data_IF_196598273203
#
_entry.id   IF_196598273203
#
_cell.length_a   1.000
_cell.length_b   1.000
_cell.length_c   1.000
_cell.angle_alpha   90.00
_cell.angle_beta   90.00
_cell.angle_gamma   90.00
#
_symmetry.space_group_name_H-M   'P 1'
#
loop_
_entity.id
_entity.type
_entity.pdbx_description
1 polymer ?
#
# COMPACT_ATOMS: atom_id res chain seq x y z
N UNK A 1 35.41 24.25 -98.34
CA UNK A 1 36.88 25.16 -98.01
C UNK A 1 36.98 24.88 -96.80
N UNK A 2 38.16 23.67 -96.29
CA UNK A 2 39.58 22.82 -96.95
C UNK A 2 39.80 21.85 -96.00
N UNK A 3 39.61 20.56 -96.60
CA UNK A 3 40.08 19.59 -96.79
C UNK A 3 41.03 19.15 -95.02
N UNK A 4 41.29 17.80 -94.82
CA UNK A 4 41.51 16.82 -95.12
C UNK A 4 41.14 15.23 -93.98
N UNK A 5 41.24 14.23 -95.27
CA UNK A 5 41.28 13.11 -94.73
C UNK A 5 42.51 12.59 -93.69
N UNK A 6 42.65 11.68 -92.54
CA UNK A 6 42.04 10.56 -92.26
C UNK A 6 43.25 9.55 -92.65
N UNK A 7 43.78 8.63 -91.64
CA UNK A 7 44.72 7.49 -91.99
C UNK A 7 45.81 6.99 -90.68
N UNK A 8 45.30 6.23 -90.08
CA UNK A 8 46.00 5.28 -89.25
C UNK A 8 46.43 3.88 -90.23
N UNK A 9 47.39 3.35 -89.63
CA UNK A 9 46.90 1.82 -88.86
C UNK A 9 48.07 1.45 -87.65
N UNK A 10 47.17 0.63 -87.07
CA UNK A 10 47.85 -0.25 -85.89
C UNK A 10 49.28 -1.05 -86.24
N UNK A 11 49.66 -1.45 -84.95
CA UNK A 11 49.83 -2.92 -84.17
C UNK A 11 50.39 -2.79 -82.87
N UNK A 12 49.65 -3.90 -82.08
CA UNK A 12 50.05 -4.90 -81.17
C UNK A 12 51.15 -4.18 -79.97
N UNK A 13 50.98 -4.37 -78.85
CA UNK A 13 51.23 -5.22 -77.34
C UNK A 13 50.96 -5.40 -76.21
N UNK A 14 50.86 -6.54 -75.20
CA UNK A 14 50.35 -6.24 -74.21
C UNK A 14 51.31 -6.19 -73.16
N UNK A 15 50.35 -5.79 -71.74
CA UNK A 15 51.21 -6.60 -70.42
C UNK A 15 51.09 -4.99 -69.24
N UNK A 16 50.45 -4.70 -68.46
CA UNK A 16 50.39 -5.99 -67.11
C UNK A 16 49.77 -4.95 -66.46
N UNK A 17 49.04 -5.44 -64.96
CA UNK A 17 48.36 -5.18 -64.17
C UNK A 17 48.76 -4.42 -63.20
N UNK A 18 47.65 -3.35 -62.13
CA UNK A 18 47.62 -3.80 -60.89
C UNK A 18 46.75 -2.44 -60.33
N UNK A 19 45.47 -2.99 -60.40
CA UNK A 19 44.13 -1.95 -59.82
C UNK A 19 44.59 -2.15 -58.16
N UNK A 20 44.67 -0.92 -57.06
CA UNK A 20 44.52 -1.00 -55.79
C UNK A 20 43.12 -1.17 -55.33
N UNK A 21 42.89 -1.96 -54.29
CA UNK A 21 41.66 -2.38 -54.17
C UNK A 21 41.62 -1.41 -52.86
N UNK A 22 39.93 -1.02 -52.35
CA UNK A 22 39.67 -0.57 -51.08
C UNK A 22 39.12 -1.31 -50.15
N UNK A 23 39.37 -1.47 -48.45
CA UNK A 23 39.42 -2.45 -47.69
C UNK A 23 37.89 -2.76 -47.29
N UNK A 24 37.14 -3.62 -47.35
CA UNK A 24 36.10 -3.74 -47.15
C UNK A 24 35.69 -4.06 -45.48
N UNK A 25 34.28 -3.72 -45.29
CA UNK A 25 34.25 -3.08 -43.75
C UNK A 25 34.10 -5.11 -43.41
N UNK A 26 34.60 -5.52 -41.82
CA UNK A 26 34.95 -6.34 -40.89
C UNK A 26 33.24 -6.35 -40.95
N UNK A 27 32.81 -8.02 -40.89
CA UNK A 27 31.51 -8.25 -40.58
C UNK A 27 31.26 -7.97 -38.67
N UNK A 28 30.07 -7.60 -38.64
CA UNK A 28 30.26 -7.32 -37.03
C UNK A 28 29.97 -8.70 -36.21
N UNK A 29 30.27 -9.65 -35.24
CA UNK A 29 30.44 -10.49 -34.87
C UNK A 29 28.48 -10.75 -34.83
N UNK A 30 28.08 -12.04 -35.24
CA UNK A 30 26.33 -12.27 -34.50
C UNK A 30 26.42 -12.53 -33.25
N UNK A 31 25.89 -12.34 -32.71
CA UNK A 31 25.54 -12.49 -31.19
C UNK A 31 25.17 -13.94 -31.58
N UNK A 32 25.43 -14.79 -30.58
CA UNK A 32 25.43 -16.14 -30.81
C UNK A 32 23.58 -16.36 -29.86
N UNK A 33 23.00 -17.08 -30.87
CA UNK A 33 21.36 -17.44 -30.57
C UNK A 33 21.60 -17.65 -28.97
N UNK A 34 22.28 -18.71 -28.22
CA UNK A 34 22.36 -18.88 -26.78
C UNK A 34 22.57 -17.94 -26.16
N UNK A 35 23.70 -16.67 -26.45
CA UNK A 35 23.42 -15.77 -25.45
C UNK A 35 22.38 -14.54 -25.59
N UNK A 36 21.10 -14.83 -26.69
CA UNK A 36 20.05 -14.56 -26.25
C UNK A 36 19.14 -15.23 -25.76
N UNK A 37 19.58 -16.46 -25.58
CA UNK A 37 17.99 -17.38 -24.90
C UNK A 37 18.53 -17.30 -23.40
N UNK A 38 20.19 -17.39 -23.09
CA UNK A 38 20.30 -17.13 -22.08
C UNK A 38 19.84 -15.53 -21.27
N UNK A 39 20.25 -14.80 -21.69
CA UNK A 39 19.48 -13.10 -21.68
C UNK A 39 17.67 -13.09 -21.51
N UNK A 40 17.31 -14.40 -22.44
CA UNK A 40 15.88 -13.98 -22.09
C UNK A 40 15.80 -14.87 -20.69
N UNK A 41 16.17 -16.10 -20.36
CA UNK A 41 15.90 -16.57 -19.09
C UNK A 41 15.96 -15.87 -18.10
N UNK A 42 17.44 -15.00 -18.18
CA UNK A 42 17.62 -14.10 -16.95
C UNK A 42 16.63 -13.36 -16.52
N UNK A 43 16.32 -12.59 -17.56
CA UNK A 43 14.71 -11.43 -18.09
C UNK A 43 13.87 -11.96 -17.20
N UNK A 44 13.41 -13.06 -18.05
CA UNK A 44 11.94 -13.72 -17.40
C UNK A 44 12.28 -14.05 -15.99
N UNK A 45 13.75 -14.54 -15.38
CA UNK A 45 13.89 -15.47 -13.84
C UNK A 45 13.89 -13.66 -13.28
N UNK A 46 14.18 -12.82 -13.46
CA UNK A 46 14.46 -11.35 -12.79
C UNK A 46 12.73 -10.76 -12.50
N UNK A 47 12.16 -11.34 -13.78
CA UNK A 47 10.67 -10.71 -13.48
C UNK A 47 9.83 -11.24 -12.36
N UNK A 48 10.03 -12.80 -12.55
CA UNK A 48 9.60 -13.79 -11.51
C UNK A 48 9.29 -13.38 -10.49
N UNK A 49 11.24 -13.22 -9.91
CA UNK A 49 11.64 -12.99 -8.46
C UNK A 49 11.48 -11.12 -8.06
N UNK A 50 11.27 -10.39 -8.82
CA UNK A 50 10.74 -9.03 -8.78
C UNK A 50 9.56 -9.12 -8.12
N UNK A 51 8.76 -9.89 -9.13
CA UNK A 51 7.39 -10.15 -8.78
C UNK A 51 6.25 -10.69 -7.60
N UNK A 52 7.43 -11.77 -7.41
CA UNK A 52 7.37 -12.49 -5.98
C UNK A 52 7.01 -11.27 -4.76
N UNK A 53 8.54 -10.40 -4.86
CA UNK A 53 9.22 -9.75 -4.11
C UNK A 53 7.87 -8.27 -3.97
N UNK A 54 7.59 -7.99 -4.50
CA UNK A 54 6.67 -7.01 -5.09
C UNK A 54 5.30 -7.94 -4.41
N UNK A 55 4.70 -8.57 -4.65
CA UNK A 55 3.74 -9.21 -4.38
C UNK A 55 3.78 -9.36 -2.67
N UNK A 56 4.87 -9.98 -2.28
CA UNK A 56 4.92 -9.50 -0.49
C UNK A 56 5.02 -8.51 -0.26
N UNK A 57 5.57 -7.43 -0.81
CA UNK A 57 6.13 -6.14 -0.30
C UNK A 57 4.83 -5.05 -0.29
N UNK A 58 3.85 -5.84 -1.32
CA UNK A 58 2.60 -4.71 -1.09
C UNK A 58 1.79 -4.86 -0.18
N UNK A 59 1.96 -5.71 0.85
CA UNK A 59 0.78 -5.78 1.62
C UNK A 59 1.24 -5.66 3.27
N UNK A 60 2.88 -5.12 3.07
CA UNK A 60 3.02 -4.47 4.26
C UNK A 60 2.89 -2.98 4.18
N UNK A 61 2.89 -2.69 5.65
CA UNK A 61 2.71 -0.85 6.01
C UNK A 61 3.82 -0.34 5.52
N UNK A 62 5.18 -0.79 5.42
CA UNK A 62 6.30 0.10 4.52
C UNK A 62 5.88 0.56 2.93
N UNK A 63 5.32 -0.47 2.70
CA UNK A 63 4.63 -0.24 0.83
C UNK A 63 3.65 1.25 0.91
N UNK A 64 2.66 0.96 1.76
CA UNK A 64 1.87 2.15 1.78
C UNK A 64 2.05 3.51 2.13
N UNK A 65 3.66 3.50 2.83
CA UNK A 65 4.48 4.95 3.36
C UNK A 65 5.18 5.11 1.98
N UNK A 66 5.82 4.12 1.50
CA UNK A 66 6.19 4.41 0.00
C UNK A 66 5.82 5.02 -1.21
N UNK A 67 4.64 4.41 -1.41
CA UNK A 67 3.99 4.82 -2.26
C UNK A 67 3.22 5.43 -2.44
N UNK A 68 2.21 5.93 -1.41
CA UNK A 68 1.06 6.86 -0.98
C UNK A 68 1.29 7.87 0.41
N UNK A 69 2.90 8.08 0.00
CA UNK A 69 3.08 9.01 1.36
C UNK A 69 2.24 10.15 1.50
N UNK A 70 1.75 11.00 2.39
CA UNK A 70 1.06 11.94 2.68
C UNK A 70 -0.40 11.37 3.52
N UNK A 71 -1.48 10.68 2.43
CA UNK A 71 -2.59 9.85 3.20
C UNK A 71 -2.53 9.02 4.16
N UNK A 72 -1.19 8.52 4.17
CA UNK A 72 -0.96 7.01 5.08
C UNK A 72 0.38 6.97 6.31
N UNK A 73 0.90 8.65 5.95
CA UNK A 73 2.26 8.47 6.55
C UNK A 73 1.99 8.54 8.21
N UNK A 74 0.92 9.08 8.41
CA UNK A 74 0.12 9.43 10.00
C UNK A 74 -0.27 7.60 10.37
N UNK A 75 -0.68 7.10 9.74
CA UNK A 75 -1.32 5.76 10.05
C UNK A 75 -0.61 4.72 10.47
N UNK A 76 0.94 4.90 9.47
CA UNK A 76 1.85 3.92 9.25
C UNK A 76 3.07 4.29 10.39
N UNK A 77 3.16 5.40 10.74
CA UNK A 77 3.89 6.12 12.29
C UNK A 77 2.99 5.62 13.45
N UNK A 78 1.96 5.63 13.59
CA UNK A 78 1.25 5.16 14.79
C UNK A 78 1.24 3.45 15.00
N UNK A 79 1.09 2.66 13.28
CA UNK A 79 1.43 1.75 13.58
C UNK A 79 2.87 0.92 14.01
N UNK A 80 3.77 1.72 13.29
CA UNK A 80 5.29 1.40 14.03
C UNK A 80 5.11 2.02 15.53
N UNK A 81 4.57 3.21 16.04
CA UNK A 81 5.12 3.87 17.08
C UNK A 81 5.15 3.02 18.32
N UNK A 82 4.26 1.70 18.82
CA UNK A 82 4.19 0.92 19.62
C UNK A 82 3.61 1.91 21.09
N UNK A 83 2.89 2.64 20.68
CA UNK A 83 2.03 3.36 21.97
C UNK A 83 1.11 2.64 22.34
N UNK A 84 0.85 2.36 23.72
CA UNK A 84 0.40 1.33 24.19
C UNK A 84 -1.46 1.55 24.05
N UNK A 85 -1.44 2.96 24.39
CA UNK A 85 -3.10 3.50 24.20
C UNK A 85 -3.50 3.68 23.39
N UNK A 86 -3.20 3.53 21.81
CA UNK A 86 -3.86 3.01 20.68
C UNK A 86 -4.04 1.84 20.44
N UNK A 87 -5.53 1.96 20.01
CA UNK A 87 -5.70 0.28 19.33
C UNK A 87 -4.55 -0.41 18.24
N UNK A 88 -4.21 0.33 17.33
CA UNK A 88 -3.20 -0.36 16.64
C UNK A 88 -2.47 -0.67 16.82
N UNK A 89 -1.55 -0.60 18.34
CA UNK A 89 -0.51 -1.26 18.82
C UNK A 89 -0.88 -3.18 19.52
N UNK A 90 -2.27 -2.79 20.00
CA UNK A 90 -2.33 -4.11 20.15
C UNK A 90 -2.83 -5.20 18.68
N UNK A 91 -3.24 -4.51 18.28
CA UNK A 91 -3.54 -5.70 16.39
C UNK A 91 -1.98 -5.46 15.92
N UNK A 92 -1.22 -4.37 15.94
CA UNK A 92 0.03 -4.82 15.14
C UNK A 92 1.05 -6.17 15.83
N UNK A 93 0.49 -6.18 17.45
CA UNK A 93 1.71 -6.98 18.08
C UNK A 93 0.74 -8.51 18.07
N UNK A 94 -0.15 -8.97 17.51
CA UNK A 94 -1.29 -10.25 17.21
C UNK A 94 -0.61 -9.66 15.85
N UNK A 95 0.08 -9.24 14.77
CA UNK A 95 0.42 -9.38 13.18
C UNK A 95 -0.96 -9.49 12.87
N UNK A 96 -1.75 -8.15 13.04
CA UNK A 96 -2.82 -7.71 11.94
C UNK A 96 -2.03 -6.47 11.28
N UNK A 97 -2.09 -6.88 9.75
CA UNK A 97 -1.51 -5.79 9.18
C UNK A 97 -2.76 -4.88 8.51
N UNK A 98 -2.50 -3.76 7.69
CA UNK A 98 -3.02 -2.76 7.43
C UNK A 98 -4.38 -3.38 6.30
N UNK A 99 -3.90 -4.52 5.73
CA UNK A 99 -4.84 -4.72 4.79
C UNK A 99 -5.49 -5.65 5.60
N UNK A 100 -5.20 -5.98 6.73
CA UNK A 100 -6.12 -7.03 7.46
C UNK A 100 -7.84 -6.65 7.85
N UNK A 101 -7.51 -5.10 7.72
CA UNK A 101 -8.54 -4.18 8.19
C UNK A 101 -9.25 -3.33 7.41
N UNK A 102 -8.27 -2.93 5.94
CA UNK A 102 -8.66 -2.12 5.02
C UNK A 102 -8.35 -2.71 3.98
N UNK A 103 -9.22 -3.73 3.22
CA UNK A 103 -9.25 -4.75 2.71
C UNK A 103 -9.49 -4.11 1.29
N UNK A 104 -8.36 -4.20 0.57
CA UNK A 104 -8.44 -3.29 -0.80
C UNK A 104 -9.17 -4.26 -1.97
N UNK A 105 -10.59 -3.72 -2.25
CA UNK A 105 -11.38 -4.38 -2.59
C UNK A 105 -10.78 -3.02 -4.43
N UNK A 106 -11.07 -3.95 -5.49
CA UNK A 106 -10.65 -3.50 -6.80
C UNK A 106 -11.11 -2.00 -6.82
N UNK A 107 -12.29 -1.65 -6.38
CA UNK A 107 -12.95 -0.74 -6.68
C UNK A 107 -12.54 0.38 -5.96
N UNK A 108 -11.92 0.28 -4.64
CA UNK A 108 -11.44 1.05 -3.84
C UNK A 108 -10.16 1.56 -4.41
N UNK A 109 -9.27 0.28 -4.42
CA UNK A 109 -7.87 0.85 -4.76
C UNK A 109 -8.16 1.31 -6.40
N UNK A 110 -8.69 1.38 -7.39
CA UNK A 110 -8.71 2.01 -8.18
C UNK A 110 -8.95 3.77 -8.19
N UNK A 111 -9.94 3.96 -7.12
CA UNK A 111 -10.61 5.29 -6.68
C UNK A 111 -9.09 5.91 -5.90
N UNK A 112 -8.64 5.37 -4.98
CA UNK A 112 -7.23 5.01 -4.00
C UNK A 112 -6.11 5.86 -5.09
N UNK A 113 -5.83 4.76 -6.44
CA UNK A 113 -4.53 5.45 -7.02
C UNK A 113 -5.53 6.68 -8.34
N UNK A 114 -6.73 7.04 -8.30
CA UNK A 114 -7.03 8.13 -8.70
C UNK A 114 -7.24 9.95 -7.94
N UNK A 115 -6.73 9.45 -6.61
CA UNK A 115 -7.25 10.38 -6.00
C UNK A 115 -5.47 10.35 -5.58
N UNK A 116 -5.21 9.66 -5.42
CA UNK A 116 -3.38 9.61 -5.27
C UNK A 116 -2.76 10.76 -5.93
N UNK A 117 -3.14 10.06 -7.53
CA UNK A 117 -2.28 10.73 -8.90
C UNK A 117 -3.19 12.50 -8.84
N UNK A 118 -3.93 12.64 -8.30
CA UNK A 118 -4.98 13.90 -8.49
C UNK A 118 -4.29 14.79 -7.27
N UNK A 119 -3.70 14.32 -6.68
CA UNK A 119 -3.07 14.90 -5.50
C UNK A 119 -4.54 15.60 -4.42
N UNK A 120 -6.19 14.84 -4.75
CA UNK A 120 -7.43 15.06 -4.15
C UNK A 120 -7.71 13.49 -3.04
N UNK A 121 -7.20 13.65 -2.11
CA UNK A 121 -7.49 12.86 -0.92
C UNK A 121 -8.37 13.42 0.19
N UNK A 122 -9.75 13.07 1.01
CA UNK A 122 -10.25 14.01 2.00
C UNK A 122 -9.26 13.82 3.50
N UNK A 123 -8.66 15.08 3.31
CA UNK A 123 -7.61 15.05 4.72
C UNK A 123 -8.45 16.00 5.62
N UNK A 124 -8.15 15.88 7.22
CA UNK A 124 -8.57 16.93 8.05
C UNK A 124 -8.43 18.16 7.76
N UNK A 125 -8.43 19.15 8.56
CA UNK A 125 -8.59 20.68 8.33
C UNK A 125 -6.96 20.93 8.72
N UNK A 126 -6.50 20.34 9.83
CA UNK A 126 -4.95 19.99 9.75
C UNK A 126 -3.82 19.45 9.18
N UNK A 127 -4.63 18.74 7.97
CA UNK A 127 -4.13 17.73 7.10
C UNK A 127 -2.95 16.74 7.33
N UNK A 128 -3.29 16.11 8.31
CA UNK A 128 -2.43 15.12 8.87
C UNK A 128 -3.20 13.88 8.69
N UNK A 129 -4.20 13.77 8.95
CA UNK A 129 -4.80 11.99 8.45
C UNK A 129 -6.32 12.34 7.70
N UNK A 130 -6.58 11.42 6.98
CA UNK A 130 -7.96 11.42 6.05
C UNK A 130 -9.08 11.61 7.06
N UNK A 131 -9.81 12.31 6.51
CA UNK A 131 -11.07 12.70 7.24
C UNK A 131 -12.36 11.48 7.07
N UNK A 132 -11.98 10.79 6.97
CA UNK A 132 -12.54 9.03 6.62
C UNK A 132 -11.79 8.11 6.80
N UNK A 133 -12.82 7.22 7.55
CA UNK A 133 -12.35 5.77 8.13
C UNK A 133 -12.46 5.18 9.62
N UNK A 134 -13.87 5.86 9.41
CA UNK A 134 -14.68 5.00 10.60
C UNK A 134 -15.17 4.05 10.29
N UNK A 135 -15.77 4.29 9.03
CA UNK A 135 -17.32 3.24 8.55
C UNK A 135 -17.06 1.99 8.23
N UNK A 136 -16.41 1.48 8.26
CA UNK A 136 -15.48 -0.63 8.90
C UNK A 136 -15.44 -0.76 10.29
N UNK A 137 -15.82 0.38 11.26
CA UNK A 137 -15.37 -0.37 12.27
C UNK A 137 -16.99 -0.63 13.12
N UNK A 138 -17.24 -1.62 12.57
CA UNK A 138 -18.42 -2.11 13.10
C UNK A 138 -18.30 -3.25 13.82
N UNK A 139 -19.60 -3.88 14.62
CA UNK A 139 -19.45 -4.64 15.35
C UNK A 139 -19.55 -5.90 14.82
N UNK A 140 -19.84 -6.48 13.58
CA UNK A 140 -20.08 -7.26 12.47
C UNK A 140 -18.54 -7.69 12.41
N UNK A 141 -17.29 -6.94 12.00
CA UNK A 141 -16.24 -6.82 11.46
C UNK A 141 -15.39 -7.29 12.76
N UNK A 142 -15.71 -6.10 13.74
CA UNK A 142 -15.04 -6.69 14.85
C UNK A 142 -15.03 -7.26 15.79
N UNK A 143 -15.98 -8.25 16.19
CA UNK A 143 -16.24 -9.09 16.64
C UNK A 143 -16.42 -10.45 16.18
N UNK A 144 -15.69 -10.46 14.84
CA UNK A 144 -15.95 -11.63 14.13
C UNK A 144 -15.12 -12.72 14.64
N UNK A 145 -15.38 -14.32 14.86
CA UNK A 145 -14.42 -15.16 15.13
C UNK A 145 -12.64 -14.91 14.71
N UNK A 146 -12.30 -15.18 16.34
CA UNK A 146 -10.34 -14.93 15.71
C UNK A 146 -10.03 -13.80 16.32
N UNK A 147 -10.90 -12.66 16.47
CA UNK A 147 -10.47 -11.20 17.00
C UNK A 147 -10.58 -11.26 17.99
N UNK A 148 -11.48 -10.15 18.91
CA UNK A 148 -11.79 -9.72 20.10
C UNK A 148 -11.95 -11.14 21.16
N UNK A 149 -11.92 -12.26 21.07
CA UNK A 149 -11.90 -13.79 21.42
C UNK A 149 -11.38 -13.73 22.95
N UNK A 150 -10.47 -12.67 23.35
CA UNK A 150 -9.95 -12.95 24.83
C UNK A 150 -10.82 -12.55 25.38
N UNK A 151 -11.87 -11.68 25.36
CA UNK A 151 -13.15 -10.72 26.11
C UNK A 151 -13.89 -11.93 25.66
N UNK A 152 -14.02 -12.50 25.16
CA UNK A 152 -15.26 -13.45 24.61
C UNK A 152 -15.43 -13.99 23.21
N UNK A 153 -16.36 -15.23 22.61
CA UNK A 153 -15.98 -15.13 21.25
C UNK A 153 -17.52 -14.88 20.53
N UNK A 154 -18.10 -14.01 21.65
CA UNK A 154 -19.08 -13.52 20.84
C UNK A 154 -19.40 -12.01 21.34
N UNK A 155 -20.26 -10.69 21.31
CA UNK A 155 -20.76 -9.66 21.27
C UNK A 155 -21.19 -9.72 22.87
N UNK A 156 -21.98 -10.71 22.63
CA UNK A 156 -23.13 -11.26 24.24
C UNK A 156 -21.95 -11.59 25.36
N UNK A 157 -20.77 -12.30 24.95
CA UNK A 157 -19.99 -12.72 26.34
C UNK A 157 -19.28 -11.57 26.14
N UNK A 158 -18.64 -10.73 25.25
CA UNK A 158 -17.40 -9.58 25.43
C UNK A 158 -18.25 -8.68 26.50
N UNK A 159 -19.41 -8.10 26.01
CA UNK A 159 -20.70 -7.62 27.28
C UNK A 159 -20.69 -8.15 28.55
N UNK A 160 -20.88 -9.74 28.64
CA UNK A 160 -20.91 -9.77 29.68
C UNK A 160 -19.87 -9.56 30.72
N UNK A 161 -18.59 -9.66 30.25
CA UNK A 161 -17.56 -9.70 30.52
C UNK A 161 -16.47 -8.64 31.22
N UNK A 162 -17.17 -7.38 30.91
CA UNK A 162 -17.11 -5.87 31.23
C UNK A 162 -17.86 -4.98 32.12
N UNK A 163 -18.87 -5.68 33.10
CA UNK A 163 -19.38 -4.83 34.28
C UNK A 163 -18.31 -4.29 34.97
N UNK A 164 -18.48 -3.12 35.67
CA UNK A 164 -18.07 -2.65 36.42
C UNK A 164 -15.97 -1.99 36.20
N UNK A 165 -16.07 -2.15 34.59
CA UNK A 165 -14.97 -1.70 33.77
C UNK A 165 -14.06 -0.94 34.38
N UNK A 166 -13.06 -0.80 34.20
CA UNK A 166 -11.91 0.52 34.79
C UNK A 166 -12.19 0.74 36.27
N UNK A 167 -12.48 0.45 36.96
CA UNK A 167 -12.81 0.34 38.83
C UNK A 167 -14.43 1.27 38.69
N UNK A 168 -15.31 1.24 37.53
CA UNK A 168 -16.64 1.64 37.71
C UNK A 168 -17.30 0.87 38.70
N UNK A 169 -18.54 1.48 38.98
CA UNK A 169 -19.52 0.02 40.01
C UNK A 169 -19.93 -0.98 39.01
N UNK A 170 -20.26 -1.95 39.30
CA UNK A 170 -20.66 -3.45 38.33
C UNK A 170 -22.29 -3.72 38.03
N UNK A 171 -22.70 -2.08 37.85
CA UNK A 171 -23.80 -1.43 36.82
C UNK A 171 -23.35 -0.53 35.57
N UNK A 172 -22.28 -0.48 35.46
CA UNK A 172 -21.85 -0.06 34.44
C UNK A 172 -21.43 -0.39 33.67
N UNK A 173 -21.62 -0.88 32.17
CA UNK A 173 -20.50 -1.50 31.21
C UNK A 173 -21.46 -0.52 29.96
N UNK A 174 -20.37 -0.33 29.19
CA UNK A 174 -19.88 0.91 27.86
C UNK A 174 -20.80 -0.37 26.94
N UNK A 175 -20.57 -1.58 27.03
CA UNK A 175 -21.18 -2.96 25.91
C UNK A 175 -22.47 -3.04 25.88
N UNK A 176 -23.50 -2.38 27.11
CA UNK A 176 -25.05 -2.51 27.32
C UNK A 176 -25.19 -1.58 27.42
N UNK A 177 -25.35 -0.36 26.74
CA UNK A 177 -25.60 1.30 26.80
C UNK A 177 -27.10 0.76 27.03
N UNK A 178 -27.67 1.67 27.73
CA UNK A 178 -29.37 1.95 28.02
C UNK A 178 -30.17 2.73 27.09
N UNK A 179 -29.10 3.45 26.13
CA UNK A 179 -29.24 4.80 24.80
C UNK A 179 -29.75 3.53 23.86
N UNK A 180 -30.74 3.85 23.20
CA UNK A 180 -30.77 3.37 22.09
C UNK A 180 -30.34 3.64 21.01
N UNK A 181 -29.09 4.07 20.82
CA UNK A 181 -28.11 4.89 19.70
C UNK A 181 -27.73 3.65 19.34
N UNK A 182 -27.48 3.69 17.72
CA UNK A 182 -26.87 2.59 17.21
C UNK A 182 -25.14 3.08 17.07
N UNK A 183 -24.45 2.61 18.08
CA UNK A 183 -22.89 3.02 18.46
C UNK A 183 -22.46 1.78 17.79
N UNK A 184 -21.43 2.23 16.93
CA UNK A 184 -20.50 1.18 16.13
C UNK A 184 -19.32 0.96 17.08
N UNK A 185 -18.39 -0.11 17.42
CA UNK A 185 -17.16 0.06 17.76
C UNK A 185 -16.40 1.14 17.14
N UNK A 186 -16.25 1.67 16.33
CA UNK A 186 -15.60 2.96 15.96
C UNK A 186 -16.17 4.41 16.60
N UNK A 187 -17.44 4.57 17.02
CA UNK A 187 -17.55 5.38 18.05
C UNK A 187 -16.76 5.42 19.22
N UNK A 188 -15.94 4.68 19.88
CA UNK A 188 -15.69 5.02 21.18
C UNK A 188 -14.19 4.48 20.77
N UNK A 189 -13.82 3.34 20.17
CA UNK A 189 -12.34 2.62 20.20
C UNK A 189 -11.72 3.02 19.16
N UNK A 190 -10.72 4.12 19.02
CA UNK A 190 -9.93 5.14 18.36
C UNK A 190 -8.91 3.43 17.99
N UNK A 191 -8.66 3.20 16.67
CA UNK A 191 -7.55 2.51 15.97
C UNK A 191 -6.24 3.34 16.41
N UNK A 192 -6.03 4.24 15.39
CA UNK A 192 -5.20 4.81 15.12
C UNK A 192 -5.34 6.11 15.66
N UNK A 193 -6.19 6.42 16.50
CA UNK A 193 -6.24 7.86 17.36
C UNK A 193 -6.52 7.15 19.04
N UNK A 194 -6.52 8.23 19.98
CA UNK A 194 -7.19 7.73 21.32
C UNK A 194 -8.53 7.17 21.27
N UNK A 195 -8.60 6.46 21.96
CA UNK A 195 -9.93 5.63 22.46
C UNK A 195 -10.64 6.73 23.19
N UNK A 196 -12.54 6.90 23.14
CA UNK A 196 -13.14 8.00 23.92
C UNK A 196 -14.12 7.67 24.35
N UNK A 197 -14.33 7.59 25.56
CA UNK A 197 -15.19 7.48 26.53
C UNK A 197 -16.95 8.00 25.98
N UNK A 198 -17.41 7.48 25.27
CA UNK A 198 -18.50 8.69 24.77
C UNK A 198 -19.52 8.94 25.72
N UNK A 199 -19.69 7.89 26.62
CA UNK A 199 -20.49 7.77 28.03
C UNK A 199 -20.38 9.01 29.05
N UNK A 200 -18.96 9.19 28.70
CA UNK A 200 -19.05 10.50 29.85
C UNK A 200 -19.18 11.96 29.20
N UNK A 201 -20.20 11.81 28.06
CA UNK A 201 -20.78 13.14 27.70
C UNK A 201 -21.99 13.51 28.61
N UNK A 202 -22.11 12.67 29.32
CA UNK A 202 -23.30 12.70 30.14
C UNK A 202 -23.46 11.66 31.55
N UNK A 203 -22.10 10.96 31.79
CA UNK A 203 -21.94 10.36 33.21
C UNK A 203 -20.38 10.94 33.33
N UNK A 204 -20.29 10.58 34.56
CA UNK A 204 -18.68 11.17 35.62
C UNK A 204 -18.09 9.65 35.74
N UNK A 205 -17.70 8.81 34.54
CA UNK A 205 -17.13 7.42 34.90
C UNK A 205 -15.59 6.91 34.83
N UNK A 206 -14.98 6.62 35.32
CA UNK A 206 -13.82 6.03 35.26
C UNK A 206 -13.10 5.83 34.50
N UNK A 207 -12.29 6.53 33.55
CA UNK A 207 -11.76 5.88 32.06
C UNK A 207 -10.81 5.27 32.28
N UNK A 208 -10.61 4.62 31.35
CA UNK A 208 -9.48 3.13 31.26
C UNK A 208 -8.16 4.52 30.78
N UNK A 209 -6.92 3.87 31.30
CA UNK A 209 -5.77 4.88 31.00
C UNK A 209 -5.93 5.09 29.53
N UNK A 210 -5.45 5.91 29.14
CA UNK A 210 -5.23 6.48 27.61
C UNK A 210 -6.33 6.97 26.90
N UNK A 211 -7.67 6.99 27.65
CA UNK A 211 -8.82 6.96 27.09
C UNK A 211 -9.06 9.04 27.03
N UNK A 212 -9.84 9.44 26.32
CA UNK A 212 -10.05 10.66 26.48
C UNK A 212 -11.31 10.60 27.09
N UNK A 213 -11.90 12.10 27.48
CA UNK A 213 -13.28 12.63 27.75
C UNK A 213 -13.91 12.64 26.42
N UNK A 214 -14.92 12.71 25.86
CA UNK A 214 -15.97 13.24 24.72
C UNK A 214 -14.98 14.66 24.59
N UNK A 215 -14.33 15.32 23.56
CA UNK A 215 -14.34 16.66 23.39
C UNK A 215 -16.05 17.27 23.29
N UNK A 216 -15.82 18.82 23.64
CA UNK A 216 -17.03 19.27 23.85
C UNK A 216 -16.98 19.84 22.09
N UNK A 217 -17.77 19.47 21.26
CA UNK A 217 -17.96 19.31 19.62
C UNK A 217 -18.08 21.54 19.68
#
# INVERSE_FOLDING_TARGET
MTDEQGGTPSTDAATGAAASGAPTPAPAPKRSRRRTWTAVGIVAAVIVVAGAGFWVWHEQPSFCNAICHSPMDYYVETYDAGDPHLGITAHAADGVTCLKCHEAELTTQVSEAMAWASDNYPMTEDGTKLATGKEFATEQFCAKSGCHHELGESYDEITANLWGFAGNDEKYNPHASHQDLALECGDCHGIHEANVLTCNECHDLNMPEGWEAPSEQ
#
